data_IF_059380371896
#
_entry.id   IF_059380371896
#
_cell.length_a   1.000
_cell.length_b   1.000
_cell.length_c   1.000
_cell.angle_alpha   90.00
_cell.angle_beta   90.00
_cell.angle_gamma   90.00
#
_symmetry.space_group_name_H-M   'P 1'
#
loop_
_entity.id
_entity.type
_entity.pdbx_description
1 polymer ?
#
# COMPACT_ATOMS: atom_id res chain seq x y z
N UNK A 1 7.49 -3.98 -6.46
CA UNK A 1 7.76 -3.31 -7.69
C UNK A 1 8.90 -3.76 -8.50
N UNK A 2 10.12 -3.83 -7.45
CA UNK A 2 11.03 -4.09 -8.76
C UNK A 2 10.96 -5.58 -9.05
N UNK A 3 10.65 -6.60 -8.77
CA UNK A 3 10.90 -7.51 -8.99
C UNK A 3 9.26 -8.10 -9.74
N UNK A 4 8.24 -7.58 -9.68
CA UNK A 4 7.19 -7.77 -10.18
C UNK A 4 6.19 -9.18 -9.57
N UNK A 5 6.47 -9.36 -8.31
CA UNK A 5 6.30 -10.40 -7.17
C UNK A 5 6.24 -9.87 -6.19
N UNK A 6 5.59 -10.69 -5.18
CA UNK A 6 5.51 -10.63 -4.06
C UNK A 6 6.99 -11.55 -2.73
N UNK A 7 7.63 -10.47 -2.16
CA UNK A 7 8.55 -11.38 -1.51
C UNK A 7 8.22 -12.90 -1.10
N UNK A 8 7.49 -13.26 -0.43
CA UNK A 8 7.28 -14.07 0.67
C UNK A 8 6.20 -15.39 -0.45
N UNK A 9 5.62 -15.05 -1.74
CA UNK A 9 5.19 -15.59 -2.82
C UNK A 9 5.49 -16.83 -2.94
N UNK A 10 4.75 -18.22 -2.19
CA UNK A 10 4.31 -19.49 -2.25
C UNK A 10 2.81 -19.91 -2.93
N UNK A 11 2.76 -20.98 -3.07
CA UNK A 11 1.01 -22.19 -3.49
C UNK A 11 0.38 -22.01 -2.80
N UNK A 12 1.14 -22.48 -1.44
CA UNK A 12 0.21 -22.58 0.37
C UNK A 12 0.43 -21.43 1.30
N UNK A 13 -0.92 -20.84 1.31
CA UNK A 13 -0.64 -19.94 2.24
C UNK A 13 -0.08 -20.21 3.73
N UNK A 14 -0.06 -21.77 4.12
CA UNK A 14 0.69 -22.06 5.15
C UNK A 14 2.33 -21.56 4.73
N UNK A 15 2.86 -22.19 4.06
CA UNK A 15 4.33 -21.39 3.40
C UNK A 15 4.53 -20.01 3.17
N UNK A 16 3.51 -19.45 2.83
CA UNK A 16 3.50 -17.87 2.86
C UNK A 16 4.23 -17.49 4.30
N UNK A 17 3.04 -18.10 5.08
CA UNK A 17 3.47 -17.47 6.95
C UNK A 17 4.94 -17.84 7.17
N UNK A 18 4.85 -19.10 7.46
CA UNK A 18 6.70 -19.74 7.48
C UNK A 18 8.00 -19.24 6.73
N UNK A 19 7.66 -18.63 5.44
CA UNK A 19 8.92 -17.66 4.78
C UNK A 19 8.78 -16.25 5.63
N UNK A 20 7.03 -15.93 5.96
CA UNK A 20 7.23 -14.60 6.18
C UNK A 20 8.34 -14.40 7.75
N UNK A 21 7.63 -15.76 8.65
CA UNK A 21 8.32 -15.41 9.78
C UNK A 21 9.69 -16.04 9.72
N UNK A 22 10.39 -16.52 8.82
CA UNK A 22 11.45 -17.05 9.02
C UNK A 22 11.89 -15.62 7.86
N UNK A 23 11.99 -14.89 7.71
CA UNK A 23 12.50 -14.13 6.89
C UNK A 23 13.14 -14.26 5.44
N UNK A 24 12.65 -15.76 5.24
CA UNK A 24 13.07 -16.35 3.73
C UNK A 24 12.56 -15.77 2.62
N UNK A 25 13.14 -15.26 1.45
CA UNK A 25 12.81 -15.40 0.09
C UNK A 25 13.71 -15.26 -0.82
N UNK A 26 13.74 -15.13 -2.20
CA UNK A 26 14.41 -15.18 -3.49
C UNK A 26 14.45 -14.13 -4.15
N UNK A 27 15.56 -13.39 -4.23
CA UNK A 27 15.76 -12.13 -4.58
C UNK A 27 16.10 -12.73 -6.43
N UNK A 28 15.53 -11.50 -6.71
CA UNK A 28 15.44 -11.37 -8.24
C UNK A 28 16.92 -10.62 -8.60
N UNK A 29 17.56 -10.96 -9.99
CA UNK A 29 18.76 -10.62 -10.48
C UNK A 29 18.88 -9.31 -10.95
N UNK A 30 17.54 -8.57 -11.05
CA UNK A 30 16.98 -7.55 -11.43
C UNK A 30 17.32 -6.36 -10.10
N UNK A 31 17.45 -6.85 -9.24
CA UNK A 31 17.36 -5.70 -8.19
C UNK A 31 18.93 -5.42 -8.11
N UNK A 32 19.11 -3.84 -8.30
CA UNK A 32 20.31 -3.58 -7.64
C UNK A 32 21.03 -3.94 -6.47
N UNK A 33 22.35 -3.66 -6.30
CA UNK A 33 22.64 -4.20 -4.63
C UNK A 33 22.26 -3.61 -3.81
N UNK A 34 22.30 -1.80 -3.74
CA UNK A 34 22.03 -0.87 -3.12
C UNK A 34 20.08 -1.17 -2.50
N UNK A 35 19.97 -1.36 -3.46
CA UNK A 35 17.99 -1.83 -3.17
C UNK A 35 17.52 -3.36 -2.45
N UNK A 36 18.71 -4.14 -2.89
CA UNK A 36 18.64 -5.41 -2.08
C UNK A 36 18.96 -5.05 -0.59
N UNK A 37 20.12 -3.96 -0.43
CA UNK A 37 20.64 -3.81 1.09
C UNK A 37 19.86 -2.87 2.10
N UNK A 38 18.71 -2.23 1.35
CA UNK A 38 17.91 -1.90 1.65
C UNK A 38 16.64 -2.10 2.25
N UNK A 39 16.27 -3.09 1.11
CA UNK A 39 15.17 -3.68 1.35
C UNK A 39 15.51 -5.09 2.44
N UNK A 40 16.55 -5.46 2.69
CA UNK A 40 17.07 -6.47 4.45
C UNK A 40 16.80 -5.66 5.35
N UNK A 41 17.02 -4.54 5.02
CA UNK A 41 16.74 -3.86 6.64
C UNK A 41 15.24 -3.44 6.83
N UNK A 42 14.46 -3.28 6.09
CA UNK A 42 13.39 -3.08 5.79
C UNK A 42 12.27 -4.32 6.10
N UNK A 43 12.83 -5.69 5.48
CA UNK A 43 11.91 -7.13 5.69
C UNK A 43 12.55 -7.57 6.87
N UNK A 44 13.12 -7.16 7.89
CA UNK A 44 13.63 -7.95 8.99
C UNK A 44 12.99 -8.56 10.00
N UNK A 45 13.20 -9.90 9.87
CA UNK A 45 11.60 -10.53 11.13
C UNK A 45 11.37 -9.89 12.02
N UNK A 46 12.54 -8.87 12.90
CA UNK A 46 12.70 -8.94 14.08
C UNK A 46 12.05 -7.42 13.84
N UNK A 47 10.99 -6.53 14.73
CA UNK A 47 10.47 -5.21 14.23
C UNK A 47 11.43 -4.57 14.99
N UNK A 48 12.03 -4.64 16.17
CA UNK A 48 13.04 -3.52 16.76
C UNK A 48 14.60 -3.63 15.73
N UNK A 49 14.97 -4.48 15.44
CA UNK A 49 15.83 -3.83 14.12
C UNK A 49 15.29 -3.43 12.45
N UNK A 50 13.92 -3.20 12.51
CA UNK A 50 13.45 -3.06 11.12
C UNK A 50 13.66 -1.39 10.95
N UNK A 51 14.44 -0.72 9.44
CA UNK A 51 14.41 0.32 9.38
C UNK A 51 13.86 1.05 9.55
N UNK A 52 13.81 1.76 10.25
CA UNK A 52 13.18 3.04 10.43
C UNK A 52 12.13 2.69 11.77
N UNK A 53 12.03 1.65 12.92
CA UNK A 53 11.74 1.08 13.98
C UNK A 53 12.60 1.77 14.98
N UNK A 54 13.88 2.79 14.46
CA UNK A 54 14.41 3.05 16.12
C UNK A 54 13.42 4.77 16.12
N UNK A 55 14.49 5.26 17.81
CA UNK A 55 13.93 6.95 17.70
C UNK A 55 14.01 7.36 16.69
N UNK A 56 15.03 7.34 15.54
CA UNK A 56 14.86 8.23 14.12
C UNK A 56 13.72 7.95 13.29
N UNK A 57 12.73 7.05 13.63
CA UNK A 57 11.38 6.58 12.48
C UNK A 57 11.89 6.98 11.09
N UNK A 58 11.54 7.62 10.60
CA UNK A 58 11.19 7.67 8.97
C UNK A 58 13.01 7.95 8.48
N UNK A 59 13.60 9.09 9.72
CA UNK A 59 14.91 9.97 9.15
C UNK A 59 15.96 8.69 8.64
N UNK A 60 15.73 7.54 8.85
CA UNK A 60 16.76 6.28 8.86
C UNK A 60 16.52 6.05 7.08
N UNK A 61 15.09 6.40 6.60
CA UNK A 61 14.75 5.67 5.55
C UNK A 61 14.88 6.72 4.61
N UNK A 62 14.91 8.32 5.01
CA UNK A 62 15.43 9.30 4.21
C UNK A 62 16.81 9.26 3.68
N UNK A 63 17.45 8.66 5.07
CA UNK A 63 18.88 8.93 4.58
C UNK A 63 20.01 7.85 4.10
N UNK A 64 19.11 6.91 3.71
CA UNK A 64 19.46 6.07 3.55
C UNK A 64 20.33 5.52 1.94
N UNK A 65 21.29 5.20 1.22
CA UNK A 65 21.56 5.11 0.32
C UNK A 65 20.77 5.09 -1.54
N UNK A 66 20.08 4.10 -0.54
CA UNK A 66 18.94 3.76 -2.01
C UNK A 66 18.06 5.38 -1.92
N UNK A 67 18.35 6.04 -1.20
CA UNK A 67 17.67 7.51 -1.74
C UNK A 67 18.34 8.76 -1.63
N UNK A 68 19.88 8.38 -1.52
CA UNK A 68 20.37 9.54 -2.11
C UNK A 68 20.20 10.83 -2.87
N UNK A 69 19.88 10.19 -4.23
CA UNK A 69 19.57 11.14 -5.14
C UNK A 69 18.25 12.05 -5.32
N UNK A 70 17.37 11.55 -3.63
CA UNK A 70 15.92 11.95 -3.49
C UNK A 70 15.96 13.41 -2.99
N UNK A 71 15.65 14.66 -3.30
CA UNK A 71 14.84 15.54 -2.74
C UNK A 71 13.71 15.23 -2.03
N UNK A 72 13.53 15.39 -0.61
CA UNK A 72 12.78 15.19 0.05
C UNK A 72 12.29 16.67 0.21
N UNK A 73 12.45 17.44 -0.17
CA UNK A 73 11.73 18.75 0.14
C UNK A 73 10.89 18.75 -1.34
N UNK A 74 11.44 18.88 -2.27
CA UNK A 74 11.15 18.74 -3.73
C UNK A 74 9.91 17.75 -3.94
N UNK A 75 10.21 16.27 -3.21
CA UNK A 75 9.00 15.55 -3.00
C UNK A 75 7.67 16.25 -2.62
N UNK A 76 7.93 16.89 -1.21
CA UNK A 76 6.55 17.47 -0.62
C UNK A 76 6.13 18.41 -1.11
N UNK A 77 6.63 19.19 -2.33
CA UNK A 77 5.76 20.25 -2.59
C UNK A 77 5.32 19.71 -4.27
N UNK A 78 5.65 18.33 -4.53
CA UNK A 78 5.57 18.15 -5.56
C UNK A 78 6.24 18.62 -7.14
N UNK A 79 7.27 19.18 -6.86
CA UNK A 79 8.09 19.24 -7.77
C UNK A 79 8.68 18.66 -8.75
N UNK A 80 8.86 17.33 -8.03
CA UNK A 80 9.85 16.66 -9.25
C UNK A 80 8.61 15.75 -9.80
N UNK A 81 9.56 15.92 -11.71
CA UNK A 81 8.78 14.72 -12.65
C UNK A 81 8.49 13.38 -12.45
N UNK A 82 6.91 13.68 -12.42
CA UNK A 82 6.43 11.99 -12.66
C UNK A 82 7.06 11.28 -13.61
N UNK A 83 7.74 10.01 -13.08
CA UNK A 83 8.51 9.28 -14.05
C UNK A 83 7.27 8.34 -15.10
N UNK A 84 5.75 8.34 -14.61
CA UNK A 84 4.89 7.73 -15.59
C UNK A 84 3.78 8.77 -15.25
N UNK A 85 2.90 9.28 -16.37
CA UNK A 85 1.99 10.00 -16.39
C UNK A 85 0.99 9.21 -16.90
N UNK A 86 -0.43 8.90 -16.30
CA UNK A 86 -1.12 8.13 -16.54
C UNK A 86 -2.43 8.66 -17.55
N UNK A 87 -2.87 8.23 -18.59
CA UNK A 87 -3.39 8.59 -19.74
C UNK A 87 -5.11 9.04 -18.99
N UNK A 88 -5.62 10.15 -19.03
CA UNK A 88 -6.85 10.57 -18.69
C UNK A 88 -7.21 11.68 -19.73
N UNK A 89 -8.14 10.96 -20.24
CA UNK A 89 -9.56 12.17 -20.92
C UNK A 89 -9.92 13.12 -20.53
N UNK A 90 -10.77 12.87 -19.75
CA UNK A 90 -11.46 13.56 -19.15
C UNK A 90 -11.50 13.64 -17.41
N UNK A 91 -12.45 14.76 -17.01
CA UNK A 91 -13.18 14.93 -15.46
C UNK A 91 -14.11 13.72 -15.50
N UNK A 92 -13.72 12.53 -14.75
CA UNK A 92 -14.33 11.22 -14.82
C UNK A 92 -14.06 10.16 -15.29
N UNK A 93 -12.78 9.95 -16.33
CA UNK A 93 -12.74 9.20 -17.31
C UNK A 93 -12.21 7.70 -16.30
N UNK A 94 -13.23 7.02 -16.48
CA UNK A 94 -12.71 5.45 -15.29
C UNK A 94 -11.83 4.09 -16.56
N UNK A 95 -11.16 4.78 -16.96
CA UNK A 95 -10.34 3.92 -17.99
C UNK A 95 -9.09 3.65 -17.46
N UNK A 96 -8.72 3.90 -16.30
CA UNK A 96 -7.84 3.01 -15.40
C UNK A 96 -8.35 2.47 -14.48
N UNK A 97 -9.63 1.94 -14.20
CA UNK A 97 -9.95 1.63 -13.21
C UNK A 97 -10.62 0.12 -13.85
N UNK A 98 -10.91 -1.12 -13.27
CA UNK A 98 -11.31 -2.61 -13.83
C UNK A 98 -12.59 -1.95 -13.52
N UNK A 99 -13.56 -2.92 -14.58
CA UNK A 99 -15.00 -3.01 -14.87
C UNK A 99 -15.13 -3.67 -13.98
N UNK A 100 -15.78 -3.84 -12.75
CA UNK A 100 -16.67 -5.27 -11.95
C UNK A 100 -17.80 -5.13 -12.23
N UNK A 101 -18.50 -6.61 -13.16
CA UNK A 101 -19.84 -7.04 -12.86
C UNK A 101 -19.88 -6.95 -11.71
N UNK A 102 -20.87 -6.09 -11.28
CA UNK A 102 -21.75 -6.31 -10.35
C UNK A 102 -23.42 -6.31 -10.28
N UNK A 103 -23.43 -7.59 -10.05
CA UNK A 103 -25.38 -7.74 -10.14
C UNK A 103 -26.07 -6.99 -9.46
N UNK A 104 -25.25 -5.82 -8.21
CA UNK A 104 -25.84 -5.23 -7.18
C UNK A 104 -26.13 -3.85 -7.34
N UNK A 105 -25.48 -3.13 -8.50
CA UNK A 105 -24.54 -2.36 -8.65
C UNK A 105 -25.68 -0.66 -9.08
N UNK A 106 -25.79 0.29 -8.42
CA UNK A 106 -26.55 0.98 -8.52
C UNK A 106 -27.58 1.43 -8.50
N UNK A 107 -28.39 0.20 -9.09
CA UNK A 107 -30.00 0.21 -8.89
C UNK A 107 -30.24 0.57 -7.74
N UNK A 108 -30.14 -0.10 -6.17
CA UNK A 108 -30.67 -0.21 -4.79
C UNK A 108 -30.69 1.12 -4.14
N UNK A 109 -29.63 2.02 -4.43
CA UNK A 109 -29.23 3.06 -3.90
C UNK A 109 -29.94 4.15 -4.43
N UNK A 110 -30.66 4.37 -5.80
CA UNK A 110 -31.21 4.94 -6.28
C UNK A 110 -32.79 4.77 -5.80
N UNK A 111 -33.59 3.63 -5.38
CA UNK A 111 -34.11 3.24 -4.25
C UNK A 111 -34.37 3.51 -3.26
N UNK A 112 -33.98 4.44 -2.74
CA UNK A 112 -33.88 5.39 -1.49
C UNK A 112 -34.47 4.53 0.30
N UNK A 113 -34.18 2.99 -0.38
CA UNK A 113 -35.08 2.18 0.73
C UNK A 113 -33.50 1.86 1.57
N UNK A 114 -32.89 3.00 2.29
CA UNK A 114 -31.72 2.34 3.55
C UNK A 114 -32.89 1.39 4.45
N UNK A 115 -32.17 0.42 4.97
CA UNK A 115 -32.48 -0.50 6.29
C UNK A 115 -33.03 0.50 6.92
N UNK A 116 -34.41 0.31 7.66
CA UNK A 116 -34.54 1.12 8.59
C UNK A 116 -34.06 0.85 10.11
N UNK A 117 -33.23 1.33 10.61
CA UNK A 117 -33.10 1.39 11.84
C UNK A 117 -33.85 0.19 12.82
N UNK A 118 -33.20 -0.64 13.61
CA UNK A 118 -34.59 -1.43 14.32
C UNK A 118 -35.10 -0.31 15.36
N UNK A 119 -36.15 -0.15 15.67
CA UNK A 119 -36.95 1.02 16.58
C UNK A 119 -36.05 1.01 18.02
N UNK A 120 -35.21 0.23 18.58
CA UNK A 120 -34.63 -0.15 19.33
C UNK A 120 -33.82 1.77 19.96
N UNK A 121 -33.30 2.19 19.11
CA UNK A 121 -32.60 3.65 19.53
C UNK A 121 -31.23 3.37 20.01
N UNK A 122 -30.59 2.12 19.57
CA UNK A 122 -29.41 1.67 19.95
C UNK A 122 -28.21 2.51 19.19
N UNK A 123 -28.59 3.19 18.27
CA UNK A 123 -28.13 3.61 17.19
C UNK A 123 -28.42 5.21 17.07
N UNK A 124 -28.94 6.00 17.68
CA UNK A 124 -29.37 7.43 17.16
C UNK A 124 -27.95 8.15 17.42
N UNK A 125 -27.34 8.04 18.64
CA UNK A 125 -26.27 8.83 18.99
C UNK A 125 -25.22 8.27 18.73
N UNK A 126 -24.94 7.01 17.57
CA UNK A 126 -23.39 6.64 17.32
C UNK A 126 -22.81 7.47 16.43
N UNK A 127 -23.51 8.18 15.83
CA UNK A 127 -23.07 8.98 14.12
C UNK A 127 -23.33 10.04 14.81
N UNK A 128 -23.35 10.85 16.31
CA UNK A 128 -23.35 12.42 16.88
C UNK A 128 -22.11 13.02 16.45
N UNK A 129 -21.98 13.88 15.45
CA UNK A 129 -20.61 14.40 15.49
C UNK A 129 -20.02 13.30 14.12
N UNK A 130 -20.15 12.57 13.62
CA UNK A 130 -20.12 12.73 12.36
C UNK A 130 -20.29 14.00 11.23
#
# INVERSE_FOLDING_TARGET
MMAGYTPYHDTSPQKIYENVLSGKFRWSSQIQPTAKEFLKKLLDPMPKRRLGSSGMGSREVKENPWFDTVDWGAVARRDLPTPWNPPVKSDGDPTNFEIYKDESSIVEASKGVMPVAPADGLYDDAFLGF
#
